data_IF_335629337883
#
_entry.id   IF_335629337883
#
_cell.length_a   1.000
_cell.length_b   1.000
_cell.length_c   1.000
_cell.angle_alpha   90.00
_cell.angle_beta   90.00
_cell.angle_gamma   90.00
#
_symmetry.space_group_name_H-M   'P 1'
#
loop_
_entity.id
_entity.type
_entity.pdbx_description
1 polymer ?
#
# COMPACT_ATOMS: atom_id res chain seq x y z
N UNK A 1 4.02 -12.98 -9.56
CA UNK A 1 3.65 -11.72 -9.11
C UNK A 1 4.51 -10.69 -9.53
N UNK A 2 3.62 -9.41 -10.71
CA UNK A 2 4.18 -8.72 -10.79
C UNK A 2 3.47 -7.39 -10.80
N UNK A 3 4.02 -6.23 -10.78
CA UNK A 3 2.89 -4.95 -10.57
C UNK A 3 2.82 -4.69 -12.08
N UNK A 4 1.74 -4.23 -12.21
CA UNK A 4 1.51 -3.77 -13.39
C UNK A 4 0.75 -2.08 -13.27
N UNK A 5 1.51 -1.38 -14.39
CA UNK A 5 0.92 0.18 -14.48
C UNK A 5 0.01 0.59 -16.20
N UNK A 6 -1.17 1.17 -15.57
CA UNK A 6 -1.60 1.43 -17.09
C UNK A 6 -1.64 3.01 -17.60
N UNK A 7 -1.09 3.14 -18.34
CA UNK A 7 -1.22 5.22 -18.20
C UNK A 7 -1.81 5.51 -19.45
N UNK A 8 -2.77 6.64 -18.97
CA UNK A 8 -3.97 7.31 -19.78
C UNK A 8 -3.44 8.73 -19.63
N UNK A 9 -3.98 9.54 -19.93
CA UNK A 9 -3.33 11.12 -20.58
C UNK A 9 -3.36 12.08 -19.19
N UNK A 10 -4.59 11.48 -18.21
CA UNK A 10 -4.90 12.07 -17.39
C UNK A 10 -4.92 11.14 -16.18
N UNK A 11 -4.29 10.47 -16.46
CA UNK A 11 -3.70 9.98 -14.81
C UNK A 11 -3.16 8.34 -15.16
N UNK A 12 -2.10 7.59 -14.10
CA UNK A 12 -1.71 6.37 -14.34
C UNK A 12 -2.11 5.72 -13.08
N UNK A 13 -2.52 4.22 -13.53
CA UNK A 13 -2.99 3.28 -12.42
C UNK A 13 -1.82 2.47 -12.31
N UNK A 14 -1.35 2.27 -10.82
CA UNK A 14 -0.54 1.05 -10.62
C UNK A 14 -1.01 -0.21 -10.01
N UNK A 15 -1.42 -1.66 -10.10
CA UNK A 15 -1.76 -2.53 -8.90
C UNK A 15 -0.67 -3.73 -9.36
N UNK A 16 -0.61 -4.39 -7.98
CA UNK A 16 -0.09 -5.69 -7.65
C UNK A 16 -1.11 -6.24 -6.85
N UNK A 17 -0.52 -8.24 -7.13
CA UNK A 17 -1.89 -9.03 -6.44
C UNK A 17 -0.70 -9.71 -6.36
N UNK A 18 -1.10 -10.36 -4.75
CA UNK A 18 -0.39 -11.70 -4.01
C UNK A 18 -0.91 -12.06 -3.45
N UNK A 19 -1.29 -13.76 -3.43
CA UNK A 19 -1.87 -14.56 -2.42
C UNK A 19 -1.00 -15.11 -1.37
N UNK A 20 -1.27 -14.51 0.00
CA UNK A 20 -0.37 -14.75 1.38
C UNK A 20 -0.85 -15.58 2.27
N UNK A 21 -0.11 -16.66 2.90
CA UNK A 21 -0.53 -17.47 3.50
C UNK A 21 -0.66 -17.38 5.06
N UNK A 22 -1.52 -16.48 5.34
CA UNK A 22 -1.57 -15.98 6.47
C UNK A 22 -3.01 -15.43 7.11
N UNK A 23 -3.32 -15.62 8.40
CA UNK A 23 -4.78 -14.93 8.61
C UNK A 23 -4.91 -13.32 8.09
N UNK A 24 -6.00 -13.08 7.47
CA UNK A 24 -6.42 -12.02 7.27
C UNK A 24 -6.57 -11.25 8.40
N UNK A 25 -6.76 -10.92 9.40
CA UNK A 25 -6.28 -10.29 10.26
C UNK A 25 -5.13 -9.85 11.06
N UNK A 26 -4.25 -10.79 10.73
CA UNK A 26 -2.24 -10.68 11.00
C UNK A 26 -1.73 -9.62 10.05
N UNK A 27 -2.44 -10.00 8.76
CA UNK A 27 -2.15 -9.24 7.63
C UNK A 27 -2.79 -7.39 8.03
N UNK A 28 -3.61 -7.48 7.85
CA UNK A 28 -4.60 -5.97 8.35
C UNK A 28 -4.02 -5.78 9.40
N UNK A 29 -3.68 -5.70 10.64
CA UNK A 29 -2.51 -5.79 11.45
C UNK A 29 -0.99 -4.98 11.30
N UNK A 30 -0.90 -5.64 10.41
CA UNK A 30 -0.04 -5.20 9.63
C UNK A 30 0.00 -4.00 8.76
N UNK A 31 -0.86 -4.07 8.14
CA UNK A 31 -1.35 -2.38 7.04
C UNK A 31 -1.62 -1.54 7.76
N UNK A 32 -2.38 -1.74 9.22
CA UNK A 32 -3.22 -0.71 9.94
C UNK A 32 -1.77 -0.14 11.27
N UNK A 33 -0.95 -0.75 10.97
CA UNK A 33 0.17 -0.61 12.31
C UNK A 33 1.14 1.02 12.01
N UNK A 34 0.66 2.13 12.11
CA UNK A 34 1.60 3.14 11.23
C UNK A 34 3.10 3.04 11.79
N UNK A 35 3.19 2.77 12.91
CA UNK A 35 4.76 3.02 13.68
C UNK A 35 5.66 1.72 13.08
N UNK A 36 5.10 0.72 13.18
CA UNK A 36 5.30 -0.46 12.86
C UNK A 36 6.27 -0.90 11.31
N UNK A 37 5.76 0.17 10.38
CA UNK A 37 5.90 -0.28 8.81
C UNK A 37 7.44 -0.31 8.83
N UNK A 38 8.17 0.37 9.24
CA UNK A 38 9.81 0.25 8.80
C UNK A 38 10.15 -0.89 9.31
N UNK A 39 9.77 -1.16 10.36
CA UNK A 39 9.96 -3.13 10.90
C UNK A 39 9.75 -3.70 10.09
N UNK A 40 9.01 -3.72 8.83
CA UNK A 40 8.90 -4.91 7.68
C UNK A 40 8.55 -4.79 6.17
N UNK A 41 8.14 -2.93 6.18
CA UNK A 41 8.36 -2.78 4.80
C UNK A 41 9.75 -1.97 4.09
N UNK A 42 10.55 -2.53 3.26
CA UNK A 42 11.29 -1.43 2.97
C UNK A 42 11.38 -0.76 2.23
N UNK A 43 9.99 -0.33 1.35
CA UNK A 43 9.49 0.97 0.76
C UNK A 43 9.18 1.98 1.68
N UNK A 44 8.78 1.54 2.75
CA UNK A 44 8.51 3.00 3.99
C UNK A 44 9.12 3.58 4.52
N UNK A 45 9.83 4.12 4.95
CA UNK A 45 10.28 4.77 5.97
C UNK A 45 9.85 5.37 7.06
N UNK A 46 8.22 5.98 7.14
CA UNK A 46 7.60 6.09 8.61
C UNK A 46 6.31 6.75 7.71
N UNK A 47 5.74 6.07 8.62
CA UNK A 47 4.26 6.59 8.73
C UNK A 47 3.89 7.72 10.09
N UNK A 48 4.05 8.67 10.02
CA UNK A 48 3.05 9.33 11.75
C UNK A 48 2.20 9.62 11.55
N UNK A 49 0.96 9.28 12.73
CA UNK A 49 -0.22 9.46 12.90
C UNK A 49 -1.07 8.23 12.88
N UNK A 50 -2.55 8.14 13.04
CA UNK A 50 -2.99 6.82 13.56
C UNK A 50 -3.60 6.45 11.93
N UNK A 51 -3.52 5.63 11.87
CA UNK A 51 -4.20 5.18 10.86
C UNK A 51 -5.69 4.78 11.25
N UNK A 52 -6.63 5.72 10.66
CA UNK A 52 -7.84 5.58 10.81
C UNK A 52 -8.76 6.07 10.29
N UNK A 53 -10.57 5.92 9.97
CA UNK A 53 -10.95 6.71 9.45
C UNK A 53 -10.68 8.38 9.60
N UNK A 54 -10.80 9.36 8.45
CA UNK A 54 -10.71 10.55 8.33
C UNK A 54 -9.10 11.19 9.29
N UNK A 55 -8.44 10.26 9.73
CA UNK A 55 -7.62 10.67 10.50
C UNK A 55 -6.27 11.57 9.23
N UNK A 56 -5.68 11.96 9.10
CA UNK A 56 -4.37 12.24 8.34
C UNK A 56 -2.96 11.55 9.03
N UNK A 57 -2.35 11.21 8.35
CA UNK A 57 -1.05 10.41 8.28
C UNK A 57 0.36 10.94 7.03
N UNK A 58 1.00 11.04 8.02
CA UNK A 58 2.48 11.98 7.24
C UNK A 58 3.39 10.40 6.88
N UNK A 59 3.76 10.53 5.22
CA UNK A 59 4.31 9.41 4.97
C UNK A 59 5.53 9.83 4.17
N UNK A 60 6.34 8.96 4.46
CA UNK A 60 7.63 8.86 3.84
C UNK A 60 8.20 7.90 3.54
N UNK A 61 8.43 8.10 1.91
CA UNK A 61 8.87 6.46 1.05
C UNK A 61 10.26 6.90 0.90
N UNK A 62 10.72 5.73 0.13
CA UNK A 62 12.42 5.28 -0.30
C UNK A 62 12.31 5.78 -1.91
N UNK A 63 10.60 6.13 -2.87
CA UNK A 63 10.93 6.24 -3.62
C UNK A 63 11.35 8.14 -3.87
N UNK A 64 10.99 9.01 -2.88
CA UNK A 64 11.13 9.96 -2.04
C UNK A 64 11.42 10.44 -1.17
N UNK A 65 12.44 10.18 -1.06
CA UNK A 65 13.13 9.79 0.80
C UNK A 65 12.67 11.68 1.34
N UNK A 66 13.13 12.58 0.49
CA UNK A 66 13.23 13.86 0.95
C UNK A 66 11.95 14.57 1.32
N UNK A 67 10.88 13.59 0.68
CA UNK A 67 9.18 14.50 0.96
C UNK A 67 8.66 13.60 1.65
N UNK A 68 7.66 14.27 2.50
CA UNK A 68 6.54 13.73 3.30
C UNK A 68 5.18 14.27 2.78
N UNK A 69 4.87 13.00 2.42
CA UNK A 69 3.42 13.05 1.85
C UNK A 69 2.23 13.05 2.79
N UNK A 70 1.29 14.09 2.75
CA UNK A 70 0.18 13.95 3.58
C UNK A 70 -1.20 13.87 3.10
N UNK A 71 -1.63 12.45 3.83
CA UNK A 71 -2.72 11.89 3.13
C UNK A 71 -3.46 11.75 4.15
N UNK A 72 -5.12 11.15 3.45
CA UNK A 72 -5.72 10.88 4.61
C UNK A 72 -6.94 10.02 4.23
N UNK A 73 -7.13 9.36 5.69
CA UNK A 73 -7.37 7.83 5.21
C UNK A 73 -8.73 8.31 5.37
N UNK A 74 -9.27 7.24 3.90
CA UNK A 74 -10.41 7.51 3.33
C UNK A 74 -11.63 6.57 3.41
N UNK A 75 -11.26 5.46 3.58
CA UNK A 75 -11.78 4.62 3.85
C UNK A 75 -11.37 3.37 4.95
N UNK A 76 -12.20 2.82 5.87
CA UNK A 76 -10.98 1.93 6.99
C UNK A 76 -12.19 1.01 7.11
N UNK A 77 -12.03 -0.34 5.82
CA UNK A 77 -13.04 -1.28 6.41
C UNK A 77 -12.50 -2.52 6.82
N UNK A 78 -12.06 -2.89 8.41
CA UNK A 78 -11.66 -3.96 9.02
C UNK A 78 -12.40 -5.13 8.86
N UNK A 79 -11.38 -6.29 8.08
CA UNK A 79 -9.96 -6.10 7.53
C UNK A 79 -9.95 -6.43 6.10
N UNK A 80 -10.94 -5.80 5.35
CA UNK A 80 -11.31 -5.94 3.72
C UNK A 80 -10.06 -5.07 3.04
N UNK A 81 -10.74 -3.67 3.76
CA UNK A 81 -10.39 -2.41 2.79
C UNK A 81 -9.75 -1.40 3.46
N UNK A 82 -8.59 -0.72 3.26
CA UNK A 82 -8.20 0.51 3.64
C UNK A 82 -7.68 1.34 2.00
N UNK A 83 -7.88 2.91 2.20
CA UNK A 83 -7.82 3.96 1.23
C UNK A 83 -7.29 5.19 1.61
N UNK A 84 -5.97 5.59 1.24
CA UNK A 84 -5.76 6.89 1.90
C UNK A 84 -4.97 7.89 0.48
N UNK A 85 -5.44 8.53 0.62
CA UNK A 85 -4.92 9.63 -0.63
C UNK A 85 -4.66 10.87 -0.28
N UNK A 86 -4.68 11.95 -1.14
CA UNK A 86 -4.74 13.19 -1.54
C UNK A 86 -5.29 13.73 -2.50
N UNK A 87 -5.07 15.34 -3.03
CA UNK A 87 -5.93 15.76 -3.96
C UNK A 87 -5.36 15.15 -5.27
N UNK A 88 -3.80 14.83 -5.60
CA UNK A 88 -3.22 13.54 -6.42
C UNK A 88 -3.64 12.60 -7.08
N UNK A 89 -3.47 11.99 -5.72
CA UNK A 89 -3.86 10.54 -5.88
C UNK A 89 -4.60 9.71 -4.78
N UNK A 90 -4.81 8.44 -5.28
CA UNK A 90 -5.37 7.65 -4.21
C UNK A 90 -5.00 5.94 -4.39
N UNK A 91 -4.37 5.50 -2.85
CA UNK A 91 -3.99 4.38 -2.59
C UNK A 91 -4.89 3.23 -1.96
N UNK A 92 -5.37 2.31 -2.41
CA UNK A 92 -6.09 1.22 -2.24
C UNK A 92 -5.68 -0.14 -1.65
N UNK A 93 -5.53 -0.74 -0.31
CA UNK A 93 -4.90 -1.96 -0.22
C UNK A 93 -6.42 -2.80 -0.16
N UNK A 94 -6.63 -3.85 -0.42
CA UNK A 94 -8.05 -4.84 -0.36
C UNK A 94 -7.17 -6.24 -0.26
N UNK A 95 -8.03 -6.83 1.08
CA UNK A 95 -7.68 -8.67 1.60
C UNK A 95 -8.94 -9.34 1.02
N UNK A 96 -8.96 -10.56 0.36
CA UNK A 96 -10.03 -11.26 0.38
C UNK A 96 -9.63 -12.44 0.59
N UNK A 97 -10.56 -12.75 1.33
CA UNK A 97 -10.94 -14.49 1.97
C UNK A 97 -10.66 -15.41 0.69
N UNK A 98 -9.86 -15.77 0.34
CA UNK A 98 -9.52 -16.92 -1.12
C UNK A 98 -10.25 -18.03 -0.56
N UNK A 99 -9.57 -18.79 0.60
CA UNK A 99 -9.95 -20.33 0.71
C UNK A 99 -9.35 -19.84 2.32
N UNK A 100 -9.53 -21.15 3.13
CA UNK A 100 -9.01 -20.82 4.44
C UNK A 100 -7.67 -20.92 4.50
N UNK A 101 -7.08 -20.03 4.97
CA UNK A 101 -5.67 -19.87 5.68
C UNK A 101 -5.04 -18.82 4.29
N UNK A 102 -5.73 -18.87 3.34
CA UNK A 102 -5.08 -17.74 2.00
C UNK A 102 -5.67 -16.51 1.67
N UNK A 103 -5.02 -15.38 1.93
CA UNK A 103 -5.58 -14.31 1.37
C UNK A 103 -5.18 -13.68 0.58
N UNK A 104 -5.82 -13.27 -0.61
CA UNK A 104 -5.56 -12.61 -1.80
C UNK A 104 -5.18 -10.94 -1.08
N UNK A 105 -3.99 -10.51 -1.49
CA UNK A 105 -3.91 -9.34 -1.08
C UNK A 105 -3.60 -8.41 -2.17
N UNK A 106 -4.25 -7.02 -2.25
CA UNK A 106 -4.06 -6.31 -3.40
C UNK A 106 -3.56 -5.09 -2.82
N UNK A 107 -2.55 -4.30 -4.00
CA UNK A 107 -3.04 -2.72 -3.69
C UNK A 107 -2.78 -1.85 -5.18
N UNK A 108 -3.56 -1.03 -5.20
CA UNK A 108 -3.78 -0.38 -6.05
C UNK A 108 -3.35 1.16 -5.99
N UNK A 109 -2.88 1.73 -6.76
CA UNK A 109 -2.75 3.16 -6.45
C UNK A 109 -3.02 3.37 -8.20
N UNK A 110 -4.19 5.18 -7.71
CA UNK A 110 -4.17 5.85 -8.97
C UNK A 110 -3.80 7.57 -8.83
N UNK A 111 -2.74 7.98 -9.75
CA UNK A 111 -2.42 9.05 -9.64
C UNK A 111 -2.94 9.97 -10.96
N UNK A 112 -3.42 11.16 -10.55
CA UNK A 112 -3.89 12.06 -11.76
C UNK A 112 -4.74 13.54 -11.03
N UNK A 113 -5.02 14.04 -12.31
CA UNK A 113 -5.83 14.83 -12.52
C UNK A 113 -5.74 15.90 -13.47
N UNK A 114 -5.79 17.28 -13.85
CA UNK A 114 -6.12 18.07 -15.14
C UNK A 114 -4.54 18.78 -15.63
N UNK A 115 -4.08 18.59 -14.43
CA UNK A 115 -2.31 19.35 -14.76
C UNK A 115 -1.52 17.79 -15.24
N UNK A 116 -2.10 16.67 -14.69
CA UNK A 116 -0.80 15.28 -15.24
C UNK A 116 -0.42 15.39 -16.18
N UNK A 117 -0.59 15.57 -17.56
CA UNK A 117 0.20 15.66 -18.12
C UNK A 117 1.51 16.45 -18.51
N UNK A 118 1.30 17.64 -17.60
CA UNK A 118 2.15 18.66 -17.39
C UNK A 118 3.63 17.54 -16.67
N UNK A 119 3.45 16.85 -15.81
CA UNK A 119 4.48 16.51 -14.75
C UNK A 119 4.68 14.99 -14.96
N UNK A 120 3.78 14.08 -15.68
CA UNK A 120 3.65 13.01 -15.94
C UNK A 120 5.01 11.95 -15.97
N UNK A 121 5.71 12.97 -17.02
CA UNK A 121 7.53 12.40 -16.80
C UNK A 121 7.82 12.36 -15.66
N UNK A 122 8.03 13.10 -14.75
CA UNK A 122 8.60 13.19 -12.93
C UNK A 122 8.39 12.12 -12.12
N UNK A 123 7.49 11.47 -13.04
CA UNK A 123 6.78 10.93 -11.63
C UNK A 123 7.26 9.21 -11.64
N UNK A 124 8.71 9.17 -11.25
CA UNK A 124 8.94 7.38 -11.56
C UNK A 124 7.87 6.55 -11.36
N UNK A 125 8.06 5.45 -12.08
CA UNK A 125 7.19 4.21 -12.13
C UNK A 125 7.08 3.32 -10.96
N UNK A 126 6.16 3.29 -10.05
CA UNK A 126 5.98 2.33 -9.00
C UNK A 126 5.89 0.67 -9.22
N UNK A 127 6.01 0.45 -10.18
CA UNK A 127 5.91 -0.80 -10.57
C UNK A 127 7.09 -1.83 -9.51
N UNK A 128 8.70 -1.42 -9.12
CA UNK A 128 9.09 -1.80 -8.47
C UNK A 128 8.95 -2.25 -7.38
N UNK A 129 8.85 -0.52 -6.72
CA UNK A 129 8.13 -0.58 -5.44
C UNK A 129 7.37 -1.30 -4.83
N UNK A 130 5.95 -1.51 -6.03
CA UNK A 130 4.96 -2.52 -5.48
C UNK A 130 5.30 -3.81 -4.94
N UNK A 131 5.76 -3.83 -6.40
CA UNK A 131 6.09 -5.55 -5.84
C UNK A 131 7.08 -5.70 -5.02
N UNK A 132 8.13 -4.72 -4.41
CA UNK A 132 8.58 -4.99 -2.93
C UNK A 132 7.98 -5.02 -1.76
N UNK A 133 7.13 -4.07 -2.09
CA UNK A 133 6.16 -3.82 -0.82
C UNK A 133 5.11 -5.23 -0.70
N UNK A 134 4.80 -6.23 -1.71
CA UNK A 134 3.76 -6.57 -1.71
C UNK A 134 5.05 -8.31 -1.15
N UNK A 135 5.87 -8.15 -1.65
CA UNK A 135 6.91 -9.19 -1.31
C UNK A 135 7.14 -9.21 0.39
N UNK A 136 7.65 -8.02 0.45
CA UNK A 136 7.52 -8.19 2.34
C UNK A 136 6.77 -8.14 3.15
N UNK A 137 5.60 -7.72 2.79
CA UNK A 137 4.01 -7.82 3.53
C UNK A 137 4.05 -9.61 3.38
N UNK A 138 3.81 -10.31 2.21
CA UNK A 138 3.86 -11.87 2.33
C UNK A 138 5.17 -12.56 3.63
N UNK A 139 6.25 -12.28 3.13
CA UNK A 139 6.72 -12.96 4.07
C UNK A 139 6.99 -12.43 5.43
N UNK A 140 6.80 -11.07 5.72
CA UNK A 140 6.54 -10.84 6.69
C UNK A 140 5.16 -11.55 8.06
N UNK A 141 4.07 -11.76 7.31
CA UNK A 141 3.06 -12.20 7.26
C UNK A 141 2.96 -13.73 7.69
N UNK A 142 3.67 -14.60 6.41
CA UNK A 142 3.59 -15.90 6.38
C UNK A 142 5.07 -16.29 7.38
N UNK A 143 5.84 -15.63 7.79
CA UNK A 143 6.96 -15.31 8.78
C UNK A 143 6.25 -15.72 10.64
N UNK A 144 5.46 -14.81 10.47
CA UNK A 144 4.47 -14.79 11.64
C UNK A 144 3.80 -16.34 12.10
N UNK A 145 2.72 -16.86 10.82
CA UNK A 145 2.03 -17.81 11.04
C UNK A 145 3.02 -18.94 11.30
N UNK A 146 3.94 -18.63 10.61
CA UNK A 146 5.03 -20.03 10.59
C UNK A 146 6.20 -20.22 12.04
N UNK A 147 5.70 -19.35 12.87
CA UNK A 147 6.51 -19.33 14.30
C UNK A 147 5.64 -19.50 15.22
N UNK A 148 6.00 -20.62 16.44
CA UNK A 148 5.53 -21.45 16.80
C UNK A 148 5.07 -20.36 18.65
N UNK A 149 5.95 -19.54 18.63
CA UNK A 149 5.75 -18.75 20.02
C UNK A 149 4.57 -18.02 19.97
#
# INVERSE_FOLDING_TARGET
MKATTTKRIFSRETEVSIDIRADREAIWSLLTNAAGYPSWNTTVLSIEGDIALGKKIALRSTMAPERTFKLTVREFQAPERLVWGDAMGRRTYALEQKEPGVVTFSMHEKIGGPFFPLFARMIPSFDASFDRFATDLKQRAEAREGDPS
#
